data_IF_530935253350
#
_entry.id   IF_530935253350
#
_cell.length_a   1.000
_cell.length_b   1.000
_cell.length_c   1.000
_cell.angle_alpha   90.00
_cell.angle_beta   90.00
_cell.angle_gamma   90.00
#
_symmetry.space_group_name_H-M   'P 1'
#
loop_
_entity.id
_entity.type
_entity.pdbx_description
1 polymer ?
#
# COMPACT_ATOMS: atom_id res chain seq x y z
N UNK A 1 -5.76 20.69 9.39
CA UNK A 1 -6.10 20.50 7.73
C UNK A 1 -6.48 18.64 7.79
N UNK A 2 -7.51 18.51 7.30
CA UNK A 2 -7.90 16.34 7.32
C UNK A 2 -7.20 15.92 6.31
N UNK A 3 -6.50 15.38 6.31
CA UNK A 3 -5.83 15.08 5.02
C UNK A 3 -6.41 13.54 4.49
N UNK A 4 -6.89 12.95 5.21
CA UNK A 4 -8.50 12.06 4.84
C UNK A 4 -9.27 12.03 5.39
N UNK A 5 -10.53 11.68 4.51
CA UNK A 5 -11.77 12.22 5.45
C UNK A 5 -12.91 11.07 4.65
N UNK A 6 -13.28 10.21 5.28
CA UNK A 6 -14.26 9.14 4.85
C UNK A 6 -15.74 9.64 5.88
N UNK A 7 -16.67 9.31 5.10
CA UNK A 7 -17.95 9.75 5.02
C UNK A 7 -19.07 8.74 5.18
N UNK A 8 -19.82 7.97 5.94
CA UNK A 8 -20.72 6.78 5.33
C UNK A 8 -20.03 5.58 4.33
N UNK A 9 -18.76 5.54 4.76
CA UNK A 9 -18.00 4.59 3.89
C UNK A 9 -19.28 3.03 3.95
N UNK A 10 -19.19 2.73 2.64
CA UNK A 10 -19.85 1.16 2.63
C UNK A 10 -19.35 0.26 1.17
N UNK A 11 -19.10 -0.68 1.55
CA UNK A 11 -18.23 -1.67 0.86
C UNK A 11 -19.42 -3.06 0.97
N UNK A 12 -19.61 -3.52 -0.23
CA UNK A 12 -20.33 -4.66 -0.20
C UNK A 12 -20.00 -5.83 -1.41
N UNK A 13 -19.21 -7.56 -1.15
CA UNK A 13 -18.54 -8.34 -2.11
C UNK A 13 -19.90 -8.89 -2.18
N UNK A 14 -19.86 -9.15 -3.90
CA UNK A 14 -20.63 -9.73 -4.57
C UNK A 14 -20.16 -11.17 -5.16
N UNK A 15 -20.59 -12.59 -4.52
CA UNK A 15 -19.91 -13.43 -4.90
C UNK A 15 -21.12 -14.45 -5.78
N UNK A 16 -20.63 -14.88 -6.89
CA UNK A 16 -22.00 -15.74 -7.58
C UNK A 16 -21.33 -17.33 -7.56
N UNK A 17 -22.42 -17.92 -6.77
CA UNK A 17 -21.75 -19.62 -6.78
C UNK A 17 -23.18 -19.83 -7.35
N UNK A 18 -22.10 -21.65 -7.79
CA UNK A 18 -23.23 -22.33 -8.96
C UNK A 18 -23.22 -22.21 -10.26
N UNK A 19 -22.86 -23.11 -10.93
CA UNK A 19 -23.16 -23.60 -12.74
C UNK A 19 -24.53 -22.94 -13.24
N UNK A 20 -25.29 -23.97 -12.74
CA UNK A 20 -26.67 -24.10 -13.10
C UNK A 20 -27.91 -23.11 -12.31
N UNK A 21 -28.01 -22.62 -11.12
CA UNK A 21 -27.98 -22.41 -10.00
C UNK A 21 -27.64 -21.15 -9.67
N UNK A 22 -27.49 -20.05 -9.95
CA UNK A 22 -26.61 -18.68 -10.15
C UNK A 22 -27.51 -18.00 -8.35
N UNK A 23 -26.34 -18.61 -7.22
CA UNK A 23 -26.92 -17.79 -5.97
C UNK A 23 -25.87 -16.93 -6.07
N UNK A 24 -26.65 -15.66 -5.66
CA UNK A 24 -25.51 -14.18 -5.52
C UNK A 24 -25.65 -14.45 -4.06
N UNK A 25 -24.44 -14.24 -3.26
CA UNK A 25 -23.93 -13.95 -1.59
C UNK A 25 -23.37 -12.86 -1.71
N UNK A 26 -24.24 -11.97 -1.10
CA UNK A 26 -23.23 -10.73 -0.69
C UNK A 26 -23.04 -10.35 0.92
N UNK A 27 -21.87 -10.42 0.68
CA UNK A 27 -20.84 -10.17 2.20
C UNK A 27 -20.75 -8.65 2.32
N UNK A 28 -21.26 -7.75 3.09
CA UNK A 28 -21.17 -6.60 3.57
C UNK A 28 -19.88 -6.10 4.53
N UNK A 29 -18.19 -5.74 4.06
CA UNK A 29 -17.87 -5.60 4.47
C UNK A 29 -17.22 -5.17 5.47
N UNK A 30 -17.90 -3.56 4.78
CA UNK A 30 -17.37 -2.37 5.23
C UNK A 30 -19.11 -1.95 5.56
N UNK A 31 -19.32 -1.18 6.76
CA UNK A 31 -20.54 -0.59 7.10
C UNK A 31 -20.74 0.83 7.63
N UNK A 32 -21.21 1.40 6.85
CA UNK A 32 -21.18 2.96 7.53
C UNK A 32 -20.21 3.71 8.44
N UNK A 33 -18.87 3.28 7.72
CA UNK A 33 -17.47 3.75 8.73
C UNK A 33 -17.59 5.46 8.08
N UNK A 34 -17.06 5.93 9.25
CA UNK A 34 -16.77 7.33 9.18
C UNK A 34 -15.63 8.01 9.96
N UNK A 35 -14.52 8.49 9.80
CA UNK A 35 -13.57 8.86 10.50
C UNK A 35 -12.82 10.07 9.78
N UNK A 36 -12.01 11.03 10.18
CA UNK A 36 -11.49 11.45 9.75
C UNK A 36 -9.56 11.64 10.31
N UNK A 37 -8.91 11.56 9.46
CA UNK A 37 -7.36 11.74 9.43
C UNK A 37 -6.21 13.06 9.53
N UNK A 38 -6.02 13.56 10.35
CA UNK A 38 -5.07 15.05 10.40
C UNK A 38 -3.94 14.80 9.39
N UNK A 39 -3.41 15.81 9.04
CA UNK A 39 -1.41 15.72 8.66
C UNK A 39 -0.93 15.16 9.69
N UNK A 40 -0.08 14.33 9.58
CA UNK A 40 1.04 13.81 10.43
C UNK A 40 0.50 13.29 11.42
N UNK A 41 -0.61 12.73 11.40
CA UNK A 41 -1.27 11.66 12.13
C UNK A 41 -0.72 10.16 12.40
N UNK A 42 -0.07 9.44 13.14
CA UNK A 42 -0.34 8.08 12.93
C UNK A 42 -1.76 7.32 13.04
N UNK A 43 -2.52 7.28 12.49
CA UNK A 43 -3.72 6.31 12.38
C UNK A 43 -3.83 5.10 12.37
N UNK A 44 -4.25 4.43 13.13
CA UNK A 44 -4.18 2.47 13.30
C UNK A 44 -5.69 2.51 13.26
N UNK A 45 -5.90 1.59 11.92
CA UNK A 45 -7.43 0.75 12.08
C UNK A 45 -7.31 -0.99 12.82
N UNK A 46 -7.80 -0.99 14.08
CA UNK A 46 -8.43 -1.96 14.73
C UNK A 46 -9.46 -3.07 14.67
N UNK A 47 -9.33 -4.13 14.85
CA UNK A 47 -10.74 -5.21 15.88
C UNK A 47 -10.21 -6.20 14.67
N UNK A 48 -11.41 -7.40 14.83
CA UNK A 48 -11.34 -9.07 14.50
C UNK A 48 -11.04 -8.97 12.98
N UNK A 49 -10.33 -10.26 12.24
CA UNK A 49 -10.28 -10.68 11.50
C UNK A 49 -11.86 -10.67 10.58
N UNK A 50 -11.95 -10.11 9.70
CA UNK A 50 -13.22 -10.16 9.19
C UNK A 50 -13.73 -8.72 9.15
N UNK A 51 -13.51 -7.45 10.19
CA UNK A 51 -14.09 -6.27 10.61
C UNK A 51 -13.98 -5.16 9.31
N UNK A 52 -13.50 -5.68 8.31
CA UNK A 52 -13.08 -4.57 6.97
C UNK A 52 -12.39 -3.51 7.34
N UNK A 53 -11.04 -3.94 7.60
CA UNK A 53 -9.82 -3.01 7.93
C UNK A 53 -8.87 -3.37 6.63
N UNK A 54 -8.70 -4.32 5.82
CA UNK A 54 -7.95 -4.26 4.94
C UNK A 54 -9.08 -3.93 3.52
N UNK A 55 -10.11 -4.18 3.35
CA UNK A 55 -11.17 -3.41 2.70
C UNK A 55 -11.25 -1.86 2.23
N UNK A 56 -10.74 -1.36 4.28
CA UNK A 56 -11.19 -0.10 4.51
C UNK A 56 -9.97 0.93 3.38
N UNK A 57 -8.80 0.08 4.29
CA UNK A 57 -7.61 0.62 3.47
C UNK A 57 -7.64 0.26 1.79
N UNK A 58 -7.52 -0.55 1.37
CA UNK A 58 -7.97 -0.90 -0.44
C UNK A 58 -8.39 -0.19 -0.98
N UNK A 59 -9.77 1.15 -0.27
CA UNK A 59 -11.17 1.80 -0.74
C UNK A 59 -10.31 2.99 -0.72
N UNK A 60 -9.44 3.40 0.38
CA UNK A 60 -8.31 4.61 0.89
C UNK A 60 -7.45 4.46 -0.49
N UNK A 61 -6.62 3.58 -0.46
CA UNK A 61 -5.36 3.79 -2.00
C UNK A 61 -6.02 3.36 -3.20
N UNK A 62 -7.28 3.65 -3.58
CA UNK A 62 -8.03 3.61 -4.58
C UNK A 62 -8.07 2.17 -5.51
N UNK A 63 -7.81 1.48 -4.81
CA UNK A 63 -7.47 -0.29 -5.47
C UNK A 63 -9.23 -0.88 -5.41
N UNK A 64 -10.39 -0.16 -4.30
CA UNK A 64 -11.30 -0.28 -4.47
C UNK A 64 -12.30 0.61 -4.83
N UNK A 65 -13.50 0.65 -5.52
CA UNK A 65 -14.36 1.61 -5.40
C UNK A 65 -15.40 1.49 -4.44
N UNK A 66 -15.86 2.48 -3.52
CA UNK A 66 -17.07 2.08 -2.63
C UNK A 66 -18.35 1.92 -2.90
N UNK A 67 -19.51 1.10 -2.52
CA UNK A 67 -20.64 1.29 -2.81
C UNK A 67 -21.28 2.35 -2.80
N UNK A 68 -21.08 2.96 -1.45
CA UNK A 68 -21.97 4.30 -1.27
C UNK A 68 -20.75 4.98 -0.05
N UNK A 69 -21.28 6.45 0.59
CA UNK A 69 -19.97 7.33 1.07
C UNK A 69 -19.31 8.04 0.30
N UNK A 70 -18.21 9.10 0.92
CA UNK A 70 -17.89 9.92 0.31
C UNK A 70 -16.00 9.52 0.72
N UNK A 71 -15.28 9.40 0.28
CA UNK A 71 -14.31 9.84 1.13
C UNK A 71 -12.99 9.90 0.11
N UNK A 72 -12.13 11.18 0.57
CA UNK A 72 -11.38 12.26 0.06
C UNK A 72 -10.24 11.93 0.63
N UNK A 73 -9.04 12.00 -0.24
CA UNK A 73 -7.74 12.31 0.25
C UNK A 73 -7.08 13.89 0.27
N UNK A 74 -6.71 14.69 0.72
CA UNK A 74 -6.09 15.73 0.63
C UNK A 74 -7.28 16.83 -0.44
N UNK A 75 -8.34 16.50 -0.02
CA UNK A 75 -9.67 17.05 -0.98
C UNK A 75 -10.22 16.29 -2.19
N UNK A 76 -8.93 15.69 -2.64
CA UNK A 76 -9.43 14.88 -3.85
C UNK A 76 -10.63 13.85 -3.87
N UNK A 77 -11.68 13.51 -4.43
CA UNK A 77 -12.78 12.37 -4.61
C UNK A 77 -11.75 11.11 -4.92
N UNK A 78 -11.88 9.97 -4.16
CA UNK A 78 -10.86 9.21 -4.52
C UNK A 78 -11.65 8.16 -5.71
N UNK A 79 -12.71 8.50 -6.70
CA UNK A 79 -13.29 7.60 -7.63
C UNK A 79 -13.13 8.72 -8.48
N UNK A 80 -13.50 9.85 -8.61
CA UNK A 80 -13.10 11.03 -9.72
C UNK A 80 -11.72 11.28 -9.78
N UNK A 81 -10.68 11.72 -8.85
CA UNK A 81 -9.53 12.14 -8.29
C UNK A 81 -8.90 11.07 -8.46
N UNK A 82 -9.14 9.96 -9.06
CA UNK A 82 -8.27 8.66 -9.02
C UNK A 82 -6.50 8.33 -9.21
N UNK A 83 -6.21 9.42 -10.56
CA UNK A 83 -5.08 9.53 -10.62
C UNK A 83 -4.32 10.38 -9.91
N UNK A 84 -4.81 11.26 -9.67
CA UNK A 84 -4.09 12.17 -8.59
C UNK A 84 -3.78 11.97 -7.23
N UNK A 85 -5.18 11.17 -6.73
CA UNK A 85 -4.95 10.45 -4.88
C UNK A 85 -3.56 9.49 -5.48
N UNK A 86 -3.30 9.07 -6.14
CA UNK A 86 -2.59 8.01 -6.13
C UNK A 86 -0.77 8.47 -6.26
N UNK A 87 -0.71 9.53 -7.05
CA UNK A 87 0.65 10.56 -6.95
C UNK A 87 0.58 10.62 -5.33
N UNK A 88 -0.15 11.18 -4.47
CA UNK A 88 0.25 11.22 -3.23
C UNK A 88 0.10 10.47 -1.82
N UNK A 89 -0.16 9.13 -2.39
CA UNK A 89 -0.17 7.64 -1.59
C UNK A 89 0.80 6.83 -1.95
N UNK A 90 1.50 6.42 -1.07
CA UNK A 90 2.18 5.01 -1.11
C UNK A 90 1.27 3.56 -0.52
N UNK A 91 1.62 2.42 -0.67
CA UNK A 91 0.54 1.26 0.00
C UNK A 91 1.93 0.26 0.31
N UNK A 92 1.92 -0.37 1.19
CA UNK A 92 2.93 -1.53 1.17
C UNK A 92 1.51 -2.65 1.81
N UNK A 93 1.87 -3.77 1.14
CA UNK A 93 0.85 -4.86 1.37
C UNK A 93 1.76 -5.96 1.89
N UNK A 94 1.37 -6.81 3.09
CA UNK A 94 1.88 -8.31 3.32
C UNK A 94 2.54 -9.11 2.46
N UNK A 95 3.38 -9.41 2.42
CA UNK A 95 4.03 -10.76 1.44
C UNK A 95 4.90 -10.01 0.42
N UNK A 96 5.66 -11.03 -0.17
CA UNK A 96 6.79 -11.19 -0.96
C UNK A 96 6.15 -10.22 -2.49
N UNK A 97 4.68 -9.83 -2.90
CA UNK A 97 4.15 -9.68 -4.40
C UNK A 97 4.90 -8.59 -4.69
N UNK A 98 5.25 -8.75 -5.96
CA UNK A 98 5.47 -7.17 -7.05
C UNK A 98 6.69 -6.63 -7.04
N UNK A 99 7.64 -7.28 -6.71
CA UNK A 99 8.82 -7.49 -6.87
C UNK A 99 9.68 -8.38 -7.91
N UNK A 100 10.38 -7.95 -8.68
CA UNK A 100 10.94 -8.90 -10.10
C UNK A 100 12.28 -9.13 -9.84
N UNK A 101 12.13 -10.73 -9.55
CA UNK A 101 13.03 -11.67 -8.19
C UNK A 101 14.35 -11.56 -9.42
N UNK A 102 14.38 -11.94 -10.66
CA UNK A 102 15.73 -11.61 -11.66
C UNK A 102 16.37 -10.81 -11.21
N UNK A 103 15.60 -9.24 -11.37
CA UNK A 103 16.27 -7.88 -11.28
C UNK A 103 16.83 -7.57 -9.90
N UNK A 104 17.96 -7.06 -10.07
CA UNK A 104 18.77 -6.32 -8.60
C UNK A 104 17.72 -5.50 -8.25
N UNK A 105 17.92 -5.17 -6.69
CA UNK A 105 16.73 -4.03 -6.08
C UNK A 105 17.48 -2.90 -6.54
N UNK A 106 18.27 -2.46 -7.15
CA UNK A 106 18.26 -0.79 -7.86
C UNK A 106 17.86 -0.98 -9.25
N UNK A 107 17.92 -2.48 -9.96
CA UNK A 107 17.03 -2.05 -12.00
C UNK A 107 14.96 -2.15 -10.86
N UNK A 108 15.40 -2.47 -10.16
CA UNK A 108 13.55 -2.78 -9.30
C UNK A 108 13.12 -1.73 -8.85
N UNK A 109 14.10 -0.53 -8.37
CA UNK A 109 13.75 0.62 -8.35
C UNK A 109 13.86 1.35 -9.23
N UNK A 110 14.58 1.02 -10.61
CA UNK A 110 14.94 1.74 -11.54
C UNK A 110 13.61 1.75 -12.45
N UNK A 111 13.22 0.52 -12.43
CA UNK A 111 11.96 0.41 -13.37
C UNK A 111 10.68 1.04 -12.43
N UNK A 112 10.41 1.06 -11.08
CA UNK A 112 9.29 1.31 -10.60
C UNK A 112 9.46 3.00 -10.59
N UNK A 113 10.34 3.40 -10.16
CA UNK A 113 10.67 5.06 -10.51
C UNK A 113 9.84 5.21 -12.35
N UNK A 114 10.56 4.67 -12.74
CA UNK A 114 10.12 5.10 -14.17
C UNK A 114 8.54 4.57 -14.49
N UNK A 115 7.73 3.99 -13.85
CA UNK A 115 6.53 3.56 -13.74
C UNK A 115 5.45 4.67 -13.01
N UNK A 116 6.18 5.40 -12.07
CA UNK A 116 5.68 6.53 -11.27
C UNK A 116 5.84 7.32 -11.78
N UNK A 117 7.15 7.55 -13.24
CA UNK A 117 6.96 8.89 -13.69
C UNK A 117 7.76 9.77 -13.06
N UNK A 118 8.79 9.28 -12.27
CA UNK A 118 10.11 10.09 -11.24
C UNK A 118 10.86 10.26 -12.26
N UNK A 119 11.78 11.60 -12.07
CA UNK A 119 12.73 12.35 -13.23
C UNK A 119 13.91 11.33 -12.85
N UNK A 120 14.62 10.97 -13.63
CA UNK A 120 15.55 10.11 -14.03
C UNK A 120 16.78 10.34 -12.98
N UNK A 121 16.84 11.95 -13.10
CA UNK A 121 18.06 12.49 -11.84
C UNK A 121 17.89 12.78 -10.72
N UNK A 122 16.20 12.24 -10.14
CA UNK A 122 15.74 12.66 -9.51
C UNK A 122 16.01 11.21 -9.01
N UNK A 123 15.35 10.36 -9.35
CA UNK A 123 15.75 8.99 -9.51
C UNK A 123 17.01 8.49 -9.05
N UNK A 124 18.29 8.78 -9.57
CA UNK A 124 19.53 8.79 -9.62
C UNK A 124 20.34 9.15 -8.14
N UNK A 125 19.76 10.30 -7.38
CA UNK A 125 20.39 10.34 -6.46
C UNK A 125 19.31 9.56 -5.35
N UNK A 126 17.95 9.42 -5.13
CA UNK A 126 16.90 8.99 -4.24
C UNK A 126 16.84 7.67 -4.22
N UNK A 127 17.27 6.72 -5.40
CA UNK A 127 17.32 4.96 -4.95
C UNK A 127 18.52 4.53 -3.82
N UNK A 128 19.84 5.15 -4.49
CA UNK A 128 20.78 4.73 -2.98
C UNK A 128 20.29 5.41 -1.86
N UNK A 129 19.67 6.44 -1.52
CA UNK A 129 19.08 7.42 -0.20
C UNK A 129 18.92 6.19 0.75
N UNK A 130 17.32 5.60 -0.33
CA UNK A 130 16.38 5.07 0.14
C UNK A 130 16.67 3.22 0.55
N UNK A 131 18.07 2.99 -0.54
CA UNK A 131 18.42 1.58 0.20
C UNK A 131 18.90 2.05 1.18
N UNK A 132 20.24 2.80 1.41
CA UNK A 132 20.50 3.23 2.75
C UNK A 132 19.66 3.64 3.83
N UNK A 133 18.11 4.07 3.52
CA UNK A 133 17.00 4.38 4.73
C UNK A 133 16.60 3.09 5.08
N UNK A 134 16.31 2.11 4.34
CA UNK A 134 15.77 0.60 4.60
C UNK A 134 17.04 -0.49 5.21
N UNK A 135 18.20 0.06 5.21
CA UNK A 135 19.10 -1.17 5.92
C UNK A 135 19.72 -2.17 4.86
N UNK A 136 19.70 -1.52 3.36
CA UNK A 136 19.79 -2.29 1.91
C UNK A 136 21.16 -1.76 1.60
N UNK A 137 22.17 -1.20 1.87
CA UNK A 137 23.13 -0.50 1.55
C UNK A 137 24.03 -1.67 1.20
N UNK A 138 24.68 -1.18 0.14
CA UNK A 138 25.98 -2.00 -0.23
C UNK A 138 25.39 -3.69 -1.11
N UNK A 139 23.69 -3.94 -0.98
CA UNK A 139 23.47 -4.68 -1.43
C UNK A 139 22.45 -4.37 -2.54
N UNK A 140 22.15 -3.12 -3.44
CA UNK A 140 21.80 -2.67 -4.45
C UNK A 140 22.20 -3.77 -5.43
N UNK A 141 23.27 -4.30 -6.05
CA UNK A 141 23.44 -4.65 -7.49
C UNK A 141 22.89 -6.27 -6.74
N UNK A 142 22.73 -6.84 -5.95
CA UNK A 142 22.58 -8.26 -5.71
C UNK A 142 21.08 -8.57 -6.61
N UNK A 143 20.67 -9.81 -7.11
CA UNK A 143 19.56 -9.89 -7.02
C UNK A 143 18.27 -10.27 -6.05
N UNK A 144 17.09 -10.00 -6.41
CA UNK A 144 15.86 -10.04 -4.87
C UNK A 144 15.80 -11.38 -4.91
N UNK A 145 15.91 -12.27 -5.84
CA UNK A 145 16.04 -13.87 -5.52
C UNK A 145 16.67 -14.40 -4.26
N UNK A 146 17.98 -13.56 -3.80
CA UNK A 146 18.61 -14.37 -2.85
C UNK A 146 18.64 -13.37 -1.85
N UNK A 147 17.22 -12.56 -1.68
CA UNK A 147 17.02 -11.57 -0.57
C UNK A 147 16.10 -12.78 0.49
N UNK A 148 16.35 -12.45 1.48
CA UNK A 148 15.28 -12.82 3.03
C UNK A 148 14.34 -12.33 2.45
N UNK A 149 13.04 -12.80 3.15
CA UNK A 149 11.97 -12.36 3.62
C UNK A 149 12.04 -10.44 3.76
N UNK A 150 12.73 -10.25 4.71
CA UNK A 150 12.79 -9.03 5.65
C UNK A 150 13.50 -8.09 4.79
N UNK A 151 14.40 -8.64 3.95
CA UNK A 151 15.32 -7.48 2.78
C UNK A 151 13.94 -7.48 1.68
N UNK A 152 13.29 -8.38 1.47
CA UNK A 152 12.39 -8.01 0.07
C UNK A 152 11.01 -7.03 1.19
N UNK A 153 10.62 -7.32 2.01
CA UNK A 153 9.94 -6.03 2.88
C UNK A 153 10.58 -4.80 3.08
N UNK A 154 11.93 -4.58 3.10
CA UNK A 154 12.47 -3.25 2.93
C UNK A 154 12.70 -2.70 2.06
N UNK A 155 13.03 -3.90 0.68
CA UNK A 155 12.56 -3.24 -0.80
C UNK A 155 11.27 -2.44 -1.09
N UNK A 156 10.39 -3.20 -0.39
CA UNK A 156 8.89 -2.79 -0.77
C UNK A 156 8.69 -1.49 -0.60
N UNK A 157 9.24 -1.17 0.83
CA UNK A 157 9.72 0.26 1.86
C UNK A 157 9.81 1.25 0.53
N UNK A 158 11.22 0.98 0.48
CA UNK A 158 12.26 2.02 -0.31
C UNK A 158 11.26 2.11 -2.20
N UNK A 159 10.52 1.35 -2.62
CA UNK A 159 9.59 0.95 -3.78
C UNK A 159 8.93 2.28 -3.50
N UNK A 160 7.99 1.62 -2.38
CA UNK A 160 6.99 2.65 -2.17
C UNK A 160 7.16 4.41 -1.83
N UNK A 161 8.39 4.19 -1.33
CA UNK A 161 9.14 6.09 -0.80
C UNK A 161 9.54 6.76 -2.25
N UNK A 162 9.63 6.35 -3.92
CA UNK A 162 10.59 6.52 -5.01
C UNK A 162 9.60 8.11 -5.32
N UNK A 163 8.34 7.62 -5.05
CA UNK A 163 7.49 9.06 -5.81
C UNK A 163 7.16 10.15 -4.68
N UNK A 164 7.89 10.06 -3.44
CA UNK A 164 7.56 10.55 -2.36
C UNK A 164 6.26 11.28 -1.95
N UNK A 165 5.21 10.01 -1.32
CA UNK A 165 4.15 9.76 -1.15
C UNK A 165 3.76 10.65 0.38
N UNK A 166 2.89 11.82 0.54
CA UNK A 166 2.58 12.38 1.62
C UNK A 166 1.69 11.58 2.27
N UNK A 167 1.13 10.02 2.23
CA UNK A 167 0.45 9.22 2.78
C UNK A 167 1.11 8.13 2.62
N UNK A 168 1.14 7.18 3.73
CA UNK A 168 1.30 5.60 3.65
C UNK A 168 0.21 4.97 4.37
N UNK A 169 -0.09 3.42 3.44
CA UNK A 169 -1.10 2.88 3.94
C UNK A 169 -0.03 1.41 4.02
N UNK A 170 -0.80 1.03 5.45
CA UNK A 170 0.37 -0.22 5.70
C UNK A 170 -0.92 -1.10 5.90
N UNK A 171 -0.92 -2.16 4.94
CA UNK A 171 -1.86 -3.64 5.45
C UNK A 171 -1.24 -4.84 6.08
N UNK A 172 -1.07 -4.96 7.20
CA UNK A 172 -0.68 -5.97 7.67
C UNK A 172 1.39 -6.22 7.23
N UNK A 173 2.12 -5.12 7.50
CA UNK A 173 3.68 -4.99 6.78
C UNK A 173 4.29 -5.96 7.35
N UNK A 174 3.82 -6.36 8.52
CA UNK A 174 4.66 -7.30 9.41
C UNK A 174 4.38 -9.25 8.66
N UNK A 175 3.40 -9.59 8.13
CA UNK A 175 2.95 -10.88 7.78
C UNK A 175 4.11 -11.59 6.87
N UNK A 176 4.90 -12.70 7.62
CA UNK A 176 5.84 -13.71 6.92
C UNK A 176 6.58 -13.49 7.46
N UNK A 177 6.94 -12.00 8.03
CA UNK A 177 8.11 -11.99 8.92
C UNK A 177 8.38 -12.82 10.10
N UNK A 178 9.74 -13.25 10.48
CA UNK A 178 10.41 -13.64 11.89
C UNK A 178 9.49 -13.08 12.94
N UNK A 179 9.97 -12.91 14.27
CA UNK A 179 9.75 -11.97 15.62
C UNK A 179 10.87 -10.63 15.26
N UNK A 180 11.93 -11.35 15.04
CA UNK A 180 13.07 -10.46 14.67
C UNK A 180 13.14 -9.65 13.70
N UNK A 181 13.27 -10.57 12.40
CA UNK A 181 12.67 -9.19 11.14
C UNK A 181 11.34 -8.52 11.53
N UNK A 182 10.43 -8.78 12.11
CA UNK A 182 9.35 -8.20 12.52
C UNK A 182 9.68 -6.64 13.68
N UNK A 183 10.29 -7.10 14.34
CA UNK A 183 11.00 -6.21 15.20
C UNK A 183 11.89 -5.17 14.62
N UNK A 184 12.77 -5.35 13.85
CA UNK A 184 13.41 -4.67 12.74
C UNK A 184 12.79 -4.11 11.83
N UNK A 185 11.34 -4.58 11.30
CA UNK A 185 10.98 -3.54 10.50
C UNK A 185 10.39 -2.33 11.34
N UNK A 186 10.11 -2.33 12.77
CA UNK A 186 9.35 -1.22 13.29
C UNK A 186 10.03 -0.23 13.52
N UNK A 187 11.89 -0.57 13.78
CA UNK A 187 12.37 0.32 14.27
C UNK A 187 13.05 1.02 13.37
#
# INVERSE_FOLDING_TARGET
MNTIEVKNLRRIYRATTGVIRRKVKEVEAVKDVSFDIKEGELFGLLGPNGAGKTTTVKVLATLLIPDAGEVRVKGLDIVKDANEVRKQIGFIFGGERGLYWRLSAIDNLRYFASLYHVDPEVSKKRIPELLELVGLKGRGDERVQGYSRGMKQRLHVARTLLHDPDILFLDEPTIGLDPVGAREFRE
#
